data_IF_722001552028
#
_entry.id   IF_722001552028
#
_cell.length_a   1.000
_cell.length_b   1.000
_cell.length_c   1.000
_cell.angle_alpha   90.00
_cell.angle_beta   90.00
_cell.angle_gamma   90.00
#
_symmetry.space_group_name_H-M   'P 1'
#
loop_
_entity.id
_entity.type
_entity.pdbx_description
1 polymer ?
#
# COMPACT_ATOMS: atom_id res chain seq x y z
N UNK A 1 -3.93 -14.98 -57.13
CA UNK A 1 -4.96 -14.43 -56.45
C UNK A 1 -5.40 -14.96 -55.49
N UNK A 2 -5.13 -16.55 -54.84
CA UNK A 2 -6.10 -17.11 -53.59
C UNK A 2 -4.60 -16.90 -52.34
N UNK A 3 -3.44 -16.75 -53.42
CA UNK A 3 -2.67 -16.83 -52.39
C UNK A 3 -2.34 -15.13 -51.54
N UNK A 4 -2.97 -14.03 -52.07
CA UNK A 4 -2.71 -12.98 -51.26
C UNK A 4 -3.76 -12.73 -50.22
N UNK A 5 -5.51 -13.75 -50.34
CA UNK A 5 -5.98 -13.76 -49.21
C UNK A 5 -6.04 -14.72 -48.49
N UNK A 6 -5.26 -15.53 -48.70
CA UNK A 6 -4.31 -16.59 -47.55
C UNK A 6 -3.55 -15.80 -46.71
N UNK A 7 -2.43 -15.35 -47.06
CA UNK A 7 -1.54 -14.38 -46.72
C UNK A 7 -2.43 -13.03 -45.48
N UNK A 8 -2.99 -12.78 -46.18
CA UNK A 8 -3.75 -11.32 -45.37
C UNK A 8 -4.78 -11.84 -44.45
N UNK A 9 -5.31 -13.04 -44.69
CA UNK A 9 -5.76 -14.09 -43.18
C UNK A 9 -4.97 -14.30 -42.63
N UNK A 10 -3.92 -14.67 -42.68
CA UNK A 10 -3.04 -15.00 -42.20
C UNK A 10 -2.66 -13.93 -41.25
N UNK A 11 -2.05 -12.74 -41.67
CA UNK A 11 -1.32 -11.64 -41.00
C UNK A 11 -2.87 -11.35 -39.97
N UNK A 12 -4.08 -11.32 -40.46
CA UNK A 12 -4.91 -10.68 -39.72
C UNK A 12 -5.01 -11.61 -38.51
N UNK A 13 -5.21 -13.17 -38.86
CA UNK A 13 -4.95 -13.90 -37.19
C UNK A 13 -3.93 -14.04 -36.49
N UNK A 14 -2.97 -13.31 -37.21
CA UNK A 14 -1.35 -13.51 -36.12
C UNK A 14 -1.65 -11.95 -35.41
N UNK A 15 -2.20 -11.02 -36.28
CA UNK A 15 -2.54 -9.81 -35.31
C UNK A 15 -3.25 -10.02 -34.22
N UNK A 16 -4.70 -10.72 -34.29
CA UNK A 16 -5.42 -11.08 -33.13
C UNK A 16 -4.75 -11.84 -32.73
N UNK A 17 -4.13 -12.93 -32.36
CA UNK A 17 -3.34 -13.45 -31.76
C UNK A 17 -2.69 -12.79 -30.80
N UNK A 18 -1.83 -11.71 -30.95
CA UNK A 18 -1.14 -10.64 -30.55
C UNK A 18 -1.76 -9.97 -29.51
N UNK A 19 -2.72 -9.70 -30.14
CA UNK A 19 -3.19 -8.53 -29.28
C UNK A 19 -4.06 -9.37 -28.34
N UNK A 20 -4.69 -10.30 -28.53
CA UNK A 20 -5.44 -11.34 -27.37
C UNK A 20 -4.05 -11.82 -26.15
N UNK A 21 -2.99 -11.72 -26.66
CA UNK A 21 -1.40 -12.07 -25.57
C UNK A 21 -1.25 -11.04 -25.11
N UNK A 22 -1.25 -9.62 -25.37
CA UNK A 22 -1.08 -8.48 -24.99
C UNK A 22 -2.24 -8.34 -24.06
N UNK A 23 -3.70 -8.60 -24.52
CA UNK A 23 -4.38 -8.11 -23.45
C UNK A 23 -4.22 -9.14 -22.22
N UNK A 24 -4.24 -10.65 -22.83
CA UNK A 24 -3.93 -11.59 -21.31
C UNK A 24 -2.68 -11.18 -20.59
N UNK A 25 -1.96 -10.75 -21.26
CA UNK A 25 -0.53 -9.99 -20.50
C UNK A 25 -0.72 -9.02 -19.67
N UNK A 26 -1.57 -8.05 -19.86
CA UNK A 26 -1.89 -7.20 -19.17
C UNK A 26 -2.98 -7.45 -18.18
N UNK A 27 -3.94 -8.22 -18.35
CA UNK A 27 -4.69 -9.08 -17.40
C UNK A 27 -3.94 -9.19 -16.45
N UNK A 28 -3.05 -10.13 -16.72
CA UNK A 28 -2.25 -10.88 -15.26
C UNK A 28 -1.15 -9.83 -14.47
N UNK A 29 -0.08 -8.76 -15.13
CA UNK A 29 0.04 -7.64 -14.65
C UNK A 29 -0.73 -6.62 -13.46
N UNK A 30 -2.30 -6.96 -13.99
CA UNK A 30 -2.83 -5.91 -13.00
C UNK A 30 -3.03 -6.93 -12.09
N UNK A 31 -3.85 -8.14 -12.02
CA UNK A 31 -3.98 -8.94 -11.05
C UNK A 31 -2.72 -9.22 -10.48
N UNK A 32 -1.76 -9.09 -10.62
CA UNK A 32 -0.30 -9.01 -9.84
C UNK A 32 -0.09 -7.87 -9.33
N UNK A 33 -0.73 -6.26 -9.76
CA UNK A 33 -0.43 -5.66 -8.96
C UNK A 33 -1.42 -5.48 -7.90
N UNK A 34 -1.98 -5.79 -8.38
CA UNK A 34 -3.62 -5.66 -6.97
C UNK A 34 -3.04 -6.75 -5.69
N UNK A 35 -2.64 -8.20 -6.55
CA UNK A 35 -2.35 -9.01 -4.82
C UNK A 35 -1.33 -8.25 -4.19
N UNK A 36 -0.06 -7.33 -4.87
CA UNK A 36 0.65 -6.91 -4.01
C UNK A 36 0.55 -5.40 -3.46
N UNK A 37 -0.62 -5.07 -4.07
CA UNK A 37 -1.39 -3.71 -3.35
C UNK A 37 -1.67 -3.84 -1.81
N UNK A 38 -2.67 -5.28 -1.99
CA UNK A 38 -3.28 -5.85 -1.11
C UNK A 38 -1.97 -6.28 0.37
N UNK A 39 -1.18 -7.44 -0.26
CA UNK A 39 -0.22 -7.54 0.87
C UNK A 39 0.41 -6.19 1.30
N UNK A 40 0.71 -5.35 0.85
CA UNK A 40 1.47 -4.08 1.33
C UNK A 40 0.20 -3.13 2.24
N UNK A 41 -0.82 -3.26 1.94
CA UNK A 41 -2.16 -3.13 2.71
C UNK A 41 -2.10 -3.76 4.23
N UNK A 42 -2.06 -5.05 3.58
CA UNK A 42 -2.03 -6.36 4.89
C UNK A 42 -0.96 -6.03 5.90
N UNK A 43 0.09 -5.42 5.03
CA UNK A 43 1.15 -5.23 6.31
C UNK A 43 1.33 -3.97 7.24
N UNK A 44 1.21 -2.71 6.18
CA UNK A 44 0.57 -1.60 6.68
C UNK A 44 -0.23 -1.52 7.61
N UNK A 45 -1.24 -2.43 7.54
CA UNK A 45 -2.14 -1.99 8.45
C UNK A 45 -2.21 -3.02 9.71
N UNK A 46 -0.72 -3.79 9.74
CA UNK A 46 -0.52 -4.91 10.91
C UNK A 46 0.55 -3.93 11.68
N UNK A 47 1.19 -3.49 11.09
CA UNK A 47 2.05 -2.00 11.56
C UNK A 47 1.39 -1.12 12.28
N UNK A 48 0.66 -0.08 11.49
CA UNK A 48 -0.30 0.69 12.50
C UNK A 48 -1.17 -0.08 13.38
N UNK A 49 -1.58 -1.35 13.46
CA UNK A 49 -1.73 -1.57 15.07
C UNK A 49 -1.30 -1.81 15.95
N UNK A 50 0.15 -2.65 15.79
CA UNK A 50 1.30 -2.85 16.71
C UNK A 50 1.29 -1.54 17.13
N UNK A 51 1.80 -0.14 16.34
CA UNK A 51 2.06 0.95 16.59
C UNK A 51 1.17 1.16 17.60
N UNK A 52 -0.17 1.62 17.54
CA UNK A 52 -1.59 1.92 18.24
C UNK A 52 -1.35 1.15 19.67
N UNK A 53 -1.34 0.26 19.43
CA UNK A 53 -1.58 -0.81 20.60
C UNK A 53 -0.80 -1.24 21.25
N UNK A 54 0.53 -1.49 20.87
CA UNK A 54 1.74 -1.34 21.90
C UNK A 54 2.74 -0.79 22.09
N UNK A 55 3.27 0.06 20.94
CA UNK A 55 4.38 1.05 21.19
C UNK A 55 4.11 2.10 21.48
N UNK A 56 2.63 2.65 21.11
CA UNK A 56 2.39 4.39 21.73
C UNK A 56 2.03 4.08 23.05
N UNK A 57 1.56 3.32 23.71
CA UNK A 57 1.17 2.94 25.31
C UNK A 57 2.14 2.54 25.85
N UNK A 58 3.32 2.39 25.26
CA UNK A 58 4.23 1.67 25.71
C UNK A 58 5.28 2.89 26.21
N UNK A 59 5.51 3.46 25.24
CA UNK A 59 6.67 4.63 24.99
C UNK A 59 5.64 5.70 25.56
N UNK A 60 4.43 6.28 25.80
CA UNK A 60 3.91 6.98 27.01
C UNK A 60 3.87 6.51 28.42
N UNK A 61 3.56 5.32 28.51
CA UNK A 61 3.83 4.78 29.84
C UNK A 61 5.20 5.00 30.43
N UNK A 62 6.51 4.85 29.25
CA UNK A 62 7.73 4.82 30.19
C UNK A 62 7.89 6.90 30.48
N UNK A 63 7.30 7.48 29.35
CA UNK A 63 7.47 8.86 29.55
C UNK A 63 7.06 9.37 30.82
N UNK A 64 5.99 8.83 31.24
CA UNK A 64 5.06 9.34 32.58
C UNK A 64 5.66 8.53 33.46
N UNK A 65 5.94 7.58 33.41
CA UNK A 65 6.83 6.83 34.70
C UNK A 65 8.31 7.81 35.14
N UNK A 66 9.16 8.01 33.80
CA UNK A 66 10.17 8.39 33.78
C UNK A 66 10.14 10.37 34.70
N UNK A 67 8.96 10.85 33.71
CA UNK A 67 8.65 12.23 34.33
C UNK A 67 8.02 12.29 36.06
N UNK A 68 7.16 10.94 36.54
CA UNK A 68 7.29 10.95 37.96
C UNK A 68 8.10 10.83 38.68
N UNK A 69 9.44 9.72 38.27
CA UNK A 69 10.59 9.68 38.74
C UNK A 69 11.67 11.04 38.91
N UNK A 70 11.61 11.56 37.66
CA UNK A 70 11.84 12.93 38.06
C UNK A 70 11.85 13.85 39.12
N UNK A 71 10.06 13.77 39.61
CA UNK A 71 9.55 15.04 40.22
C UNK A 71 10.12 13.72 41.54
N UNK A 72 10.36 12.89 41.51
CA UNK A 72 10.78 12.07 43.05
C UNK A 72 12.25 12.15 43.19
N UNK A 73 13.07 12.78 42.98
CA UNK A 73 14.71 12.27 42.73
C UNK A 73 15.07 11.65 42.02
N UNK A 74 14.49 10.44 41.92
CA UNK A 74 14.61 9.06 41.15
C UNK A 74 15.52 9.17 40.01
N UNK A 75 15.15 9.59 39.16
CA UNK A 75 15.92 9.80 37.25
C UNK A 75 16.20 11.40 37.26
N UNK A 76 17.35 11.07 36.35
CA UNK A 76 17.51 12.57 35.74
C UNK A 76 16.54 13.04 35.04
N UNK A 77 17.34 14.49 34.50
CA UNK A 77 16.37 15.45 33.31
C UNK A 77 16.92 14.53 32.08
N UNK A 78 18.12 13.83 32.28
CA UNK A 78 18.24 13.37 30.92
C UNK A 78 17.36 12.37 30.49
N UNK A 79 16.99 11.45 31.52
CA UNK A 79 16.16 10.15 31.09
C UNK A 79 14.66 10.12 30.53
N UNK A 80 14.08 11.66 31.47
CA UNK A 80 13.39 12.40 30.60
C UNK A 80 12.99 12.40 29.39
N UNK A 81 14.38 13.56 29.17
CA UNK A 81 14.33 13.83 27.95
C UNK A 81 14.19 12.45 26.25
N UNK A 82 15.19 11.79 27.02
CA UNK A 82 14.89 10.49 26.22
C UNK A 82 14.27 9.67 25.85
N UNK A 83 12.93 9.14 27.48
CA UNK A 83 12.01 8.90 27.11
C UNK A 83 10.63 9.87 26.00
N UNK A 84 11.29 10.81 26.10
CA UNK A 84 9.97 12.05 25.33
C UNK A 84 10.71 12.24 24.23
N UNK A 85 11.51 11.97 23.76
CA UNK A 85 12.28 11.96 22.52
C UNK A 85 11.58 10.37 21.86
N UNK A 86 11.78 9.22 22.51
CA UNK A 86 11.28 7.79 21.98
C UNK A 86 9.91 8.04 21.93
N UNK A 87 8.88 8.68 22.52
CA UNK A 87 7.51 8.98 22.78
C UNK A 87 7.02 9.71 21.46
N UNK A 88 7.69 10.92 20.95
CA UNK A 88 7.44 11.61 20.20
C UNK A 88 8.02 10.54 18.68
N UNK A 89 8.79 9.73 18.57
CA UNK A 89 9.62 9.16 17.28
C UNK A 89 8.61 7.97 17.54
N UNK A 90 7.61 7.53 18.29
CA UNK A 90 6.65 6.65 18.05
C UNK A 90 5.45 7.08 17.39
N UNK A 91 5.05 8.43 18.02
CA UNK A 91 3.91 9.12 17.72
C UNK A 91 4.00 9.75 16.12
N UNK A 92 5.06 10.15 15.24
CA UNK A 92 6.15 10.15 14.09
C UNK A 92 5.74 9.01 13.36
N UNK A 93 6.01 7.82 14.20
CA UNK A 93 6.21 6.33 12.85
C UNK A 93 5.01 6.02 12.78
N UNK A 94 3.73 6.45 13.91
CA UNK A 94 2.26 5.99 13.95
C UNK A 94 1.65 6.63 12.72
N UNK A 95 1.50 8.44 12.78
CA UNK A 95 1.51 8.78 11.82
C UNK A 95 1.78 8.58 10.55
N UNK A 96 3.39 8.52 9.58
CA UNK A 96 3.51 7.99 8.73
C UNK A 96 3.26 6.75 8.04
N UNK A 97 2.82 5.73 9.18
CA UNK A 97 2.22 4.67 9.08
C UNK A 97 1.00 4.31 8.74
N UNK A 98 0.12 5.91 8.68
CA UNK A 98 -0.91 5.73 9.01
C UNK A 98 -1.33 6.27 7.71
N UNK A 99 -0.60 7.30 6.98
CA UNK A 99 -0.49 7.93 5.79
C UNK A 99 0.11 6.71 4.53
N UNK A 100 0.82 5.89 4.89
CA UNK A 100 1.03 5.18 4.01
C UNK A 100 -0.32 3.76 4.00
N UNK A 101 -1.01 3.64 4.92
CA UNK A 101 -2.08 2.25 4.72
C UNK A 101 -3.12 3.25 4.20
N UNK A 102 -3.27 4.83 4.32
CA UNK A 102 -4.51 5.45 3.18
C UNK A 102 -3.65 5.13 2.18
N UNK A 103 -2.78 5.74 1.53
CA UNK A 103 -2.11 5.85 0.24
C UNK A 103 -2.28 3.97 -0.43
N UNK A 104 -1.75 3.52 0.44
CA UNK A 104 -2.08 1.79 -0.23
C UNK A 104 -3.86 1.33 -0.55
N UNK A 105 -4.15 1.77 0.75
CA UNK A 105 -5.73 1.51 -0.11
C UNK A 105 -6.39 2.29 -1.04
N UNK A 106 -5.71 3.91 -1.45
CA UNK A 106 -6.46 4.05 -2.20
C UNK A 106 -5.99 3.76 -3.81
N UNK A 107 -4.33 3.17 -3.67
CA UNK A 107 -3.45 2.41 -4.81
C UNK A 107 -4.89 1.69 -5.27
N UNK A 108 -5.43 0.41 -4.30
CA UNK A 108 -6.09 -0.17 -4.85
C UNK A 108 -7.33 0.05 -4.89
N UNK A 109 -8.11 0.75 -4.62
CA UNK A 109 -9.16 1.78 -5.16
C UNK A 109 -8.94 2.14 -6.39
N UNK A 110 -7.67 2.71 -6.86
CA UNK A 110 -7.16 3.25 -8.06
C UNK A 110 -6.93 2.00 -9.24
N UNK A 111 -6.39 1.19 -9.02
CA UNK A 111 -6.15 -0.09 -9.53
C UNK A 111 -7.61 -1.12 -10.13
N UNK A 112 -8.25 -1.09 -9.09
CA UNK A 112 -9.76 -1.97 -9.52
C UNK A 112 -10.99 -0.75 -10.10
N UNK A 113 -10.55 0.28 -9.69
CA UNK A 113 -11.01 1.61 -11.06
C UNK A 113 -10.40 1.28 -12.48
N UNK A 114 -9.42 1.36 -12.36
CA UNK A 114 -9.27 1.28 -13.53
C UNK A 114 -8.76 0.15 -14.71
N UNK A 115 -9.27 -1.10 -14.01
CA UNK A 115 -9.72 -2.19 -14.20
C UNK A 115 -11.34 -2.25 -14.83
N UNK A 116 -12.02 -1.40 -14.37
CA UNK A 116 -13.71 -1.09 -14.72
C UNK A 116 -14.04 -0.01 -15.67
N UNK A 117 -12.99 0.53 -15.87
CA UNK A 117 -13.07 1.87 -16.82
C UNK A 117 -13.03 1.63 -18.27
N UNK A 118 -12.36 0.82 -18.87
CA UNK A 118 -12.58 0.26 -19.95
C UNK A 118 -14.03 -0.90 -20.35
N UNK A 119 -14.61 -0.82 -19.12
CA UNK A 119 -15.72 -1.46 -19.11
C UNK A 119 -16.81 -0.81 -19.84
N UNK A 120 -16.73 0.47 -19.04
CA UNK A 120 -17.90 1.65 -19.08
C UNK A 120 -17.85 2.45 -20.53
N UNK A 121 -16.79 2.36 -20.53
CA UNK A 121 -16.12 3.59 -21.74
C UNK A 121 -16.82 2.22 -23.19
N UNK A 122 -16.82 1.07 -23.38
CA UNK A 122 -17.72 0.12 -24.08
C UNK A 122 -18.87 0.37 -24.15
N UNK A 123 -19.45 0.45 -22.91
CA UNK A 123 -21.34 0.64 -22.95
C UNK A 123 -21.68 2.40 -23.34
N UNK A 124 -20.97 2.92 -23.60
CA UNK A 124 -21.00 4.32 -24.37
C UNK A 124 -21.23 4.37 -25.68
N UNK A 125 -21.16 3.55 -26.66
CA UNK A 125 -20.75 3.56 -27.94
C UNK A 125 -21.41 2.21 -28.63
#
# INVERSE_FOLDING_TARGET
MFDRNQGNLLEALKLEDKARDELQGATVRLHSEVAQARERLTTITAEVQSLQQDVLPGAKSAYDAAAIGFENGKFNFLEVLDAQRTYFTAKSQYLKALGEAHRAAADIDRLLGASMVPGLIATQH
#
